data_IF_534722757938
#
_entry.id   IF_534722757938
#
_cell.length_a   1.000
_cell.length_b   1.000
_cell.length_c   1.000
_cell.angle_alpha   90.00
_cell.angle_beta   90.00
_cell.angle_gamma   90.00
#
_symmetry.space_group_name_H-M   'P 1'
#
loop_
_entity.id
_entity.type
_entity.pdbx_description
1 polymer ?
#
# COMPACT_ATOMS: atom_id res chain seq x y z
N UNK A 1 19.15 12.71 6.19
CA UNK A 1 19.28 12.71 7.64
C UNK A 1 19.31 11.21 8.79
N UNK A 2 18.26 11.10 8.96
CA UNK A 2 18.02 9.92 9.72
C UNK A 2 19.10 8.59 9.41
N UNK A 3 19.11 8.52 8.36
CA UNK A 3 20.16 7.32 7.58
C UNK A 3 21.52 7.50 8.26
N UNK A 4 21.73 8.86 8.28
CA UNK A 4 22.93 9.18 8.51
C UNK A 4 23.36 8.91 10.02
N UNK A 5 22.25 9.14 10.81
CA UNK A 5 22.29 9.49 12.40
C UNK A 5 22.57 7.67 12.53
N UNK A 6 21.51 6.81 12.06
CA UNK A 6 21.60 5.25 12.73
C UNK A 6 23.11 5.03 11.94
N UNK A 7 23.80 5.33 10.75
CA UNK A 7 25.17 4.64 10.58
C UNK A 7 26.27 5.18 11.70
N UNK A 8 25.79 6.45 12.34
CA UNK A 8 26.75 7.08 12.74
C UNK A 8 26.94 6.49 14.29
N UNK A 9 25.40 5.96 14.91
CA UNK A 9 24.86 5.15 15.89
C UNK A 9 25.65 3.70 16.01
N UNK A 10 26.16 3.19 14.54
CA UNK A 10 26.52 2.04 14.47
C UNK A 10 25.62 1.07 13.32
N UNK A 11 24.79 1.65 13.05
CA UNK A 11 23.87 0.53 11.90
C UNK A 11 24.01 0.78 10.39
N UNK A 12 25.46 1.15 10.35
CA UNK A 12 25.70 1.67 9.19
C UNK A 12 25.92 -0.09 8.42
N UNK A 13 25.15 -0.05 7.11
CA UNK A 13 24.79 -1.09 6.28
C UNK A 13 23.99 -2.42 6.32
N UNK A 14 23.24 -1.74 7.70
CA UNK A 14 22.45 -3.09 8.40
C UNK A 14 21.06 -2.45 8.82
N UNK A 15 20.53 -0.94 8.15
CA UNK A 15 19.56 -0.53 8.62
C UNK A 15 19.48 0.47 6.82
N UNK A 16 17.87 0.93 6.71
CA UNK A 16 17.11 2.07 5.71
C UNK A 16 16.14 2.37 6.30
N UNK A 17 16.12 3.71 6.11
CA UNK A 17 14.57 4.65 6.53
C UNK A 17 14.17 4.87 5.55
N UNK A 18 12.67 4.58 5.34
CA UNK A 18 11.82 4.33 4.01
C UNK A 18 10.52 5.26 4.66
N UNK A 19 10.55 6.59 3.95
CA UNK A 19 8.95 7.16 4.37
C UNK A 19 8.07 6.51 3.19
N UNK A 20 7.02 6.52 3.28
CA UNK A 20 5.58 5.98 2.94
C UNK A 20 4.66 7.00 2.85
N UNK A 21 4.78 7.86 1.91
CA UNK A 21 3.97 9.29 1.08
C UNK A 21 3.82 9.01 -0.47
N UNK A 22 2.86 8.73 -0.26
CA UNK A 22 1.50 8.49 0.14
C UNK A 22 1.12 7.25 1.06
N UNK A 23 0.03 7.14 1.85
CA UNK A 23 0.22 5.74 2.54
C UNK A 23 0.35 4.93 1.87
N UNK A 24 0.92 3.31 2.83
CA UNK A 24 1.17 2.29 1.92
C UNK A 24 -0.22 1.93 1.45
N UNK A 25 -1.49 2.26 1.96
CA UNK A 25 -2.85 1.37 1.07
C UNK A 25 -3.36 2.35 0.23
N UNK A 26 -2.13 2.98 -0.70
CA UNK A 26 -2.30 3.68 -2.25
C UNK A 26 -2.47 2.79 -3.43
N UNK A 27 -1.54 1.41 -2.87
CA UNK A 27 -1.56 0.83 -4.04
C UNK A 27 -2.64 -0.38 -4.05
N UNK A 28 -4.24 -0.28 -2.86
CA UNK A 28 -5.05 -0.88 -3.41
C UNK A 28 -5.93 0.14 -3.92
N UNK A 29 -5.91 1.27 -4.31
CA UNK A 29 -6.46 1.95 -5.54
C UNK A 29 -6.29 1.93 -6.53
N UNK A 30 -4.67 1.09 -6.64
CA UNK A 30 -4.25 0.93 -8.54
C UNK A 30 -6.06 0.69 -8.95
N UNK A 31 -5.33 0.55 -10.93
CA UNK A 31 -6.69 0.24 -11.59
C UNK A 31 -7.06 -1.61 -11.87
N UNK A 32 -6.64 -1.64 -10.91
CA UNK A 32 -6.98 -3.35 -10.50
C UNK A 32 -8.14 -3.55 -10.57
N UNK A 33 -9.12 -4.30 -10.80
CA UNK A 33 -10.39 -4.62 -10.94
C UNK A 33 -11.08 -5.39 -9.86
N UNK A 34 -9.44 -5.80 -9.23
CA UNK A 34 -9.77 -7.58 -8.43
C UNK A 34 -10.27 -6.75 -6.80
N UNK A 35 -9.65 -5.25 -6.78
CA UNK A 35 -10.02 -4.52 -5.30
C UNK A 35 -11.20 -4.56 -4.78
N UNK A 36 -12.15 -4.24 -5.95
CA UNK A 36 -14.10 -4.45 -5.47
C UNK A 36 -14.00 -6.02 -5.37
N UNK A 37 -13.51 -6.70 -5.90
CA UNK A 37 -14.14 -7.96 -5.48
C UNK A 37 -13.84 -8.50 -4.40
N UNK A 38 -12.61 -7.99 -3.86
CA UNK A 38 -12.09 -8.20 -2.55
C UNK A 38 -13.01 -7.35 -1.10
N UNK A 39 -13.33 -6.32 -1.62
CA UNK A 39 -13.76 -5.13 -0.48
C UNK A 39 -15.85 -5.85 -0.96
N UNK A 40 -15.75 -6.68 -1.63
CA UNK A 40 -17.14 -6.67 -1.97
C UNK A 40 -17.85 -5.21 -2.32
N UNK A 41 -17.09 -4.45 -2.94
CA UNK A 41 -17.58 -3.00 -3.17
C UNK A 41 -17.19 -3.01 -4.58
N UNK A 42 -18.19 -2.23 -5.30
CA UNK A 42 -17.86 -1.72 -6.82
C UNK A 42 -16.78 -0.58 -6.60
N UNK A 43 -15.69 -0.55 -7.46
CA UNK A 43 -14.54 1.03 -7.50
C UNK A 43 -15.22 2.40 -7.55
N UNK A 44 -16.23 2.45 -8.47
CA UNK A 44 -17.46 3.63 -8.33
C UNK A 44 -17.82 3.62 -6.82
N UNK A 45 -18.62 2.58 -6.32
CA UNK A 45 -19.46 3.45 -5.07
C UNK A 45 -17.82 3.83 -3.95
N UNK A 46 -16.86 3.24 -4.01
CA UNK A 46 -15.94 3.22 -2.95
C UNK A 46 -15.25 5.12 -3.41
N UNK A 47 -15.33 5.32 -5.07
CA UNK A 47 -14.72 6.80 -5.13
C UNK A 47 -15.99 7.14 -4.79
N UNK A 48 -17.05 7.37 -4.80
CA UNK A 48 -18.41 8.11 -4.49
C UNK A 48 -18.07 8.43 -2.84
N UNK A 49 -17.49 7.29 -1.94
CA UNK A 49 -18.05 7.37 -0.69
C UNK A 49 -16.80 8.17 -0.13
N UNK A 50 -15.22 8.01 -1.02
CA UNK A 50 -14.62 8.88 -1.25
C UNK A 50 -14.56 10.24 -0.94
N UNK A 51 -15.52 10.55 -2.44
CA UNK A 51 -15.77 12.45 -2.19
C UNK A 51 -16.59 12.54 -1.24
N UNK A 52 -17.39 11.95 -1.24
CA UNK A 52 -18.66 12.73 -0.33
C UNK A 52 -17.96 12.79 1.21
N UNK A 53 -17.01 11.98 1.34
CA UNK A 53 -16.02 12.05 2.75
C UNK A 53 -14.78 13.30 1.89
N UNK A 54 -14.49 13.77 1.47
CA UNK A 54 -13.32 14.21 0.97
C UNK A 54 -12.13 14.00 0.92
N UNK A 55 -12.03 12.94 0.86
CA UNK A 55 -10.92 11.58 0.70
C UNK A 55 -10.14 11.37 -1.20
N UNK A 56 -11.56 11.77 -2.15
CA UNK A 56 -10.83 11.93 -3.31
C UNK A 56 -11.28 12.64 -4.37
N UNK A 57 -10.47 13.37 -4.81
CA UNK A 57 -10.71 14.18 -5.39
C UNK A 57 -11.19 13.85 -6.99
N UNK A 58 -12.21 14.27 -7.87
CA UNK A 58 -12.79 13.91 -9.11
C UNK A 58 -11.33 13.85 -9.99
N UNK A 59 -10.36 14.52 -10.19
CA UNK A 59 -9.44 14.59 -10.97
C UNK A 59 -8.61 13.89 -10.59
N UNK A 60 -8.19 13.20 -9.64
CA UNK A 60 -7.29 12.50 -8.87
C UNK A 60 -7.51 10.70 -9.38
N UNK A 61 -6.29 9.95 -9.57
CA UNK A 61 -6.33 8.21 -10.09
C UNK A 61 -6.80 7.88 -8.73
N UNK A 62 -6.14 8.48 -7.86
CA UNK A 62 -6.19 7.61 -6.84
C UNK A 62 -6.61 8.36 -5.45
N UNK A 63 -7.01 8.26 -4.22
CA UNK A 63 -7.60 8.75 -3.23
C UNK A 63 -6.46 9.68 -2.24
N UNK A 64 -6.54 10.74 -1.85
CA UNK A 64 -5.67 11.27 -0.60
C UNK A 64 -5.50 11.33 0.78
N UNK A 65 -6.64 10.30 1.03
CA UNK A 65 -6.84 9.31 2.12
C UNK A 65 -6.90 7.62 2.19
N UNK A 66 -5.71 7.22 1.73
CA UNK A 66 -6.03 5.87 1.18
C UNK A 66 -6.55 5.37 2.49
N UNK A 67 -5.79 5.21 3.46
CA UNK A 67 -6.42 4.14 4.50
C UNK A 67 -7.32 4.67 4.93
N UNK A 68 -7.67 5.96 5.65
CA UNK A 68 -9.54 6.24 5.95
C UNK A 68 -10.34 5.74 4.85
N UNK A 69 -9.85 6.11 3.45
CA UNK A 69 -11.31 5.56 2.93
C UNK A 69 -11.35 4.03 2.92
N UNK A 70 -10.32 3.07 2.92
CA UNK A 70 -10.34 1.77 3.03
C UNK A 70 -10.78 1.26 4.24
N UNK A 71 -10.54 1.68 5.39
CA UNK A 71 -10.99 1.66 6.52
C UNK A 71 -12.85 1.60 6.83
N UNK A 72 -13.19 2.74 6.30
CA UNK A 72 -14.43 3.34 6.27
C UNK A 72 -15.39 1.81 5.36
N UNK A 73 -14.77 1.95 3.59
CA UNK A 73 -15.22 0.88 2.87
C UNK A 73 -15.39 -0.54 3.76
N UNK A 74 -14.27 -1.05 4.44
CA UNK A 74 -14.17 -2.21 5.25
C UNK A 74 -15.27 -2.27 6.42
N UNK A 75 -15.62 -1.12 7.22
CA UNK A 75 -16.53 -1.10 8.16
C UNK A 75 -17.83 -1.00 7.55
N UNK A 76 -18.30 -0.76 6.49
CA UNK A 76 -19.59 -0.34 5.45
C UNK A 76 -19.93 -1.97 5.05
N UNK A 77 -19.06 -2.36 4.59
CA UNK A 77 -19.15 -3.92 4.04
C UNK A 77 -19.05 -4.94 5.73
N UNK A 78 -18.67 -4.50 7.00
CA UNK A 78 -19.14 -4.94 8.48
C UNK A 78 -17.42 -6.35 8.36
N UNK A 79 -16.60 -5.98 7.36
CA UNK A 79 -15.31 -6.45 7.39
C UNK A 79 -14.29 -5.86 8.08
N UNK A 80 -13.20 -6.99 8.80
CA UNK A 80 -11.82 -6.00 9.50
C UNK A 80 -10.76 -6.48 8.63
N UNK A 81 -10.01 -5.65 9.08
CA UNK A 81 -8.61 -5.38 8.50
C UNK A 81 -7.73 -6.68 9.15
N UNK A 82 -7.25 -7.55 8.46
CA UNK A 82 -6.54 -8.71 8.72
C UNK A 82 -5.11 -9.34 8.13
N UNK A 83 -4.77 -9.81 8.25
CA UNK A 83 -3.17 -10.14 8.07
C UNK A 83 -3.72 -11.18 6.57
N UNK A 84 -4.89 -12.19 6.73
CA UNK A 84 -5.13 -12.80 5.61
C UNK A 84 -6.12 -11.78 4.97
N UNK A 85 -6.81 -11.01 4.85
CA UNK A 85 -7.23 -10.00 3.65
C UNK A 85 -5.82 -9.33 3.11
N UNK A 86 -5.11 -8.59 3.84
CA UNK A 86 -3.97 -8.53 3.24
C UNK A 86 -3.32 -9.15 2.13
N UNK A 87 -3.29 -10.69 2.52
CA UNK A 87 -2.10 -11.56 1.96
C UNK A 87 -3.37 -12.09 0.44
N UNK A 88 -4.58 -11.79 0.69
CA UNK A 88 -5.44 -12.05 -0.07
C UNK A 88 -5.37 -11.27 -1.20
N UNK A 89 -5.50 -9.77 -0.66
CA UNK A 89 -5.03 -8.14 -1.70
C UNK A 89 -3.73 -8.40 -2.55
N UNK A 90 -2.83 -8.89 -1.75
CA UNK A 90 -1.44 -8.32 -2.11
C UNK A 90 -1.02 -10.13 -3.67
N UNK A 91 -1.40 -10.71 -3.35
CA UNK A 91 -1.74 -12.19 -4.32
C UNK A 91 -2.60 -11.84 -5.78
N UNK A 92 -3.50 -11.34 -5.14
CA UNK A 92 -4.42 -10.68 -6.64
C UNK A 92 -4.06 -9.44 -6.98
N UNK A 93 -3.75 -8.29 -6.16
CA UNK A 93 -3.36 -7.12 -6.87
C UNK A 93 -1.91 -6.73 -6.98
N UNK A 94 -1.67 -7.20 -7.97
CA UNK A 94 -0.19 -7.54 -8.37
C UNK A 94 0.40 -6.04 -7.83
N UNK A 95 1.77 -6.01 -7.36
CA UNK A 95 2.79 -4.98 -6.90
C UNK A 95 3.50 -4.55 -8.19
N UNK A 96 3.43 -4.97 -9.10
CA UNK A 96 4.70 -5.14 -10.09
C UNK A 96 4.41 -3.26 -10.90
N UNK A 97 3.35 -2.86 -11.32
CA UNK A 97 2.83 -1.69 -11.78
C UNK A 97 2.85 -0.51 -10.60
N UNK A 98 3.11 -1.02 -9.25
CA UNK A 98 3.30 0.23 -8.36
C UNK A 98 4.30 1.04 -8.55
N UNK A 99 3.98 2.23 -8.83
CA UNK A 99 4.89 3.40 -9.32
C UNK A 99 5.21 4.46 -8.09
N UNK A 100 4.87 4.03 -6.82
CA UNK A 100 5.25 4.61 -5.67
C UNK A 100 6.66 4.64 -5.31
N UNK A 101 6.97 5.80 -5.15
CA UNK A 101 8.63 5.70 -5.21
C UNK A 101 9.12 5.01 -3.88
N UNK A 102 8.63 5.13 -2.88
CA UNK A 102 9.03 4.76 -1.74
C UNK A 102 8.66 3.45 -1.77
N UNK A 103 7.28 2.77 -2.42
CA UNK A 103 7.17 1.66 -2.42
C UNK A 103 8.26 1.07 -2.93
N UNK A 104 8.34 1.04 -4.26
CA UNK A 104 9.77 0.93 -4.92
C UNK A 104 10.80 0.49 -4.12
N UNK A 105 11.20 1.49 -3.15
CA UNK A 105 12.81 1.97 -2.29
C UNK A 105 12.70 0.45 -1.36
N UNK A 106 11.42 0.55 -0.72
CA UNK A 106 11.06 -0.47 0.39
C UNK A 106 11.20 -2.46 -0.43
N UNK A 107 10.55 -2.23 -1.23
CA UNK A 107 10.78 -3.73 -2.49
C UNK A 107 12.32 -4.07 -2.78
N UNK A 108 12.50 -2.75 -3.28
CA UNK A 108 14.74 -3.09 -3.61
C UNK A 108 15.06 -3.50 -2.17
N UNK A 109 15.18 -2.89 -0.91
CA UNK A 109 15.69 -2.44 0.50
C UNK A 109 15.28 -4.92 0.71
N UNK A 110 14.31 -4.71 0.49
CA UNK A 110 13.50 -6.37 1.14
C UNK A 110 14.05 -7.57 0.36
N UNK A 111 13.84 -6.98 -1.08
CA UNK A 111 15.11 -8.23 -2.20
C UNK A 111 16.74 -8.22 -1.94
N UNK A 112 17.16 -6.90 -1.48
CA UNK A 112 18.74 -6.78 -1.56
C UNK A 112 18.51 -7.91 0.06
N UNK A 113 17.82 -7.64 1.37
CA UNK A 113 18.16 -8.67 2.56
C UNK A 113 18.08 -10.03 2.89
N UNK A 114 16.94 -9.91 2.15
CA UNK A 114 15.98 -11.39 2.00
C UNK A 114 16.50 -11.84 0.20
N UNK A 115 17.52 -12.20 -0.52
CA UNK A 115 17.55 -12.68 -1.91
C UNK A 115 16.77 -14.30 -1.85
N UNK A 116 16.37 -14.41 -3.00
CA UNK A 116 15.65 -15.84 -3.03
C UNK A 116 16.60 -16.84 -3.08
N UNK A 117 16.85 -17.41 -2.15
CA UNK A 117 17.96 -18.26 -2.35
C UNK A 117 17.33 -19.36 -3.64
N UNK A 118 18.14 -19.86 -4.09
CA UNK A 118 17.65 -20.94 -5.50
C UNK A 118 18.65 -21.88 -4.25
N UNK A 119 17.36 -22.99 -4.19
CA UNK A 119 18.01 -24.41 -3.92
C UNK A 119 18.78 -25.14 -5.32
N UNK A 120 20.24 -25.19 -4.19
CA UNK A 120 21.02 -26.12 -5.28
C UNK A 120 20.61 -27.58 -5.50
#
# INVERSE_FOLDING_TARGET
KLTQELAEMGWKGRSKVIVIDPELEVWVWSTSPYVGKILDVTLEHAKQLGRENGWWHEKEPKPCQPKLLLDYVLRQEGKSKSASWFGKLARKVGIANCADASFCELKAVLKEWFPIRQRD
#
